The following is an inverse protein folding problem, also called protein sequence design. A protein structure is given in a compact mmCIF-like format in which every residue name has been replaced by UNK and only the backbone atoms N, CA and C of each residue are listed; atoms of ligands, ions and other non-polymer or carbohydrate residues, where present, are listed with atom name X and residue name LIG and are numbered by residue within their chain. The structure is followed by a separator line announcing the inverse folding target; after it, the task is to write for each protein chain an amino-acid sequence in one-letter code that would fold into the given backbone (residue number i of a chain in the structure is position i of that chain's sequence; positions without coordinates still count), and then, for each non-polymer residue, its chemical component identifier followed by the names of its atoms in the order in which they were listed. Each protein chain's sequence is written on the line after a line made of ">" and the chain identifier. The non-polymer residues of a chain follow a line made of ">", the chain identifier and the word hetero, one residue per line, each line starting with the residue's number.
data_IF_401865791824
#
_entry.id   IF_401865791824
#
_cell.length_a   1.000
_cell.length_b   1.000
_cell.length_c   1.000
_cell.angle_alpha   90.00
_cell.angle_beta   90.00
_cell.angle_gamma   90.00
#
_symmetry.space_group_name_H-M   'P 1'
#
loop_
_entity.id
_entity.type
_entity.pdbx_description
1 polymer ?
#
# COMPACT_ATOMS: atom_id res chain seq x y z
N UNK A 1 5.78 23.69 1.50
CA UNK A 1 6.27 22.80 0.64
C UNK A 1 7.91 22.89 0.64
N UNK A 2 8.44 21.70 0.73
CA UNK A 2 9.74 21.33 0.21
C UNK A 2 10.10 21.68 -1.57
N UNK A 3 11.43 22.18 -1.52
CA UNK A 3 11.64 22.52 -3.19
C UNK A 3 11.56 21.48 -4.01
N UNK A 4 10.94 20.16 -3.60
CA UNK A 4 10.93 18.67 -3.93
C UNK A 4 9.61 18.98 -4.57
N UNK A 5 8.59 19.16 -3.24
CA UNK A 5 7.24 19.37 -3.72
C UNK A 5 6.73 20.57 -4.91
N UNK A 6 7.32 21.71 -4.30
CA UNK A 6 7.20 22.47 -5.71
C UNK A 6 7.73 21.95 -6.94
N UNK A 7 8.72 21.63 -7.07
CA UNK A 7 9.03 20.81 -8.62
C UNK A 7 8.11 19.82 -8.72
N UNK A 8 8.18 18.65 -8.64
CA UNK A 8 7.10 17.84 -9.20
C UNK A 8 5.53 18.73 -9.24
N UNK A 9 5.25 19.83 -8.51
CA UNK A 9 3.97 20.06 -8.72
C UNK A 9 3.90 21.14 -9.90
N UNK A 10 5.16 21.85 -10.29
CA UNK A 10 5.78 22.31 -11.76
C UNK A 10 6.61 21.92 -12.96
N UNK A 11 6.13 20.48 -13.04
CA UNK A 11 6.69 19.40 -14.05
C UNK A 11 8.22 19.65 -14.24
N UNK A 12 9.22 19.98 -13.38
CA UNK A 12 10.53 19.93 -13.52
C UNK A 12 11.22 18.74 -14.14
N UNK A 13 12.34 18.96 -14.81
CA UNK A 13 12.96 17.72 -15.58
C UNK A 13 13.73 16.88 -14.49
N UNK A 14 13.42 15.39 -15.04
CA UNK A 14 14.20 14.57 -14.13
C UNK A 14 15.79 14.63 -13.65
N UNK A 15 16.57 15.46 -14.29
CA UNK A 15 17.58 15.73 -13.65
C UNK A 15 17.45 16.93 -12.67
N UNK A 16 16.85 17.98 -12.68
CA UNK A 16 16.42 18.19 -11.40
C UNK A 16 15.85 17.90 -9.97
N UNK A 17 14.96 16.47 -10.56
CA UNK A 17 14.87 16.12 -9.30
C UNK A 17 15.65 14.88 -8.98
N UNK A 18 16.23 14.55 -9.90
CA UNK A 18 18.13 13.95 -9.47
C UNK A 18 18.62 14.37 -8.48
N UNK A 19 18.71 15.69 -9.07
CA UNK A 19 19.58 16.95 -8.04
C UNK A 19 19.06 16.97 -6.67
N UNK A 20 17.44 17.42 -6.51
CA UNK A 20 17.03 17.39 -5.51
C UNK A 20 17.21 16.24 -4.84
N UNK A 21 16.82 15.08 -5.38
CA UNK A 21 16.88 13.95 -4.44
C UNK A 21 17.88 13.66 -3.48
N UNK A 22 19.11 13.77 -4.56
CA UNK A 22 20.35 13.54 -4.22
C UNK A 22 21.03 14.36 -2.74
N UNK A 23 20.11 15.77 -3.21
CA UNK A 23 21.16 16.96 -2.38
C UNK A 23 20.44 16.60 -0.77
N UNK A 24 18.69 16.75 -0.84
CA UNK A 24 18.10 15.90 0.30
C UNK A 24 17.19 15.05 0.47
N UNK A 25 17.75 13.38 0.30
CA UNK A 25 17.06 12.21 0.07
C UNK A 25 15.61 12.52 1.11
N UNK A 26 15.72 12.76 2.74
CA UNK A 26 14.92 13.53 3.19
C UNK A 26 13.47 13.74 3.13
N UNK A 27 13.70 14.69 1.79
CA UNK A 27 12.43 15.38 1.06
C UNK A 27 11.41 14.55 0.88
N UNK A 28 11.72 13.69 0.12
CA UNK A 28 10.56 12.35 0.06
C UNK A 28 9.75 11.83 0.63
N UNK A 29 10.14 12.02 2.52
CA UNK A 29 9.36 11.29 3.54
C UNK A 29 8.52 12.31 3.98
N UNK A 30 9.10 13.61 3.86
CA UNK A 30 8.12 15.10 3.80
C UNK A 30 6.88 15.13 3.71
N UNK A 31 6.02 15.09 4.15
CA UNK A 31 5.01 15.42 4.20
C UNK A 31 4.48 16.87 4.42
N UNK A 32 3.49 17.36 3.07
CA UNK A 32 3.16 18.60 2.88
C UNK A 32 2.71 19.52 4.57
N UNK A 33 2.86 20.75 4.57
CA UNK A 33 1.88 21.19 5.74
C UNK A 33 0.51 21.11 6.11
N UNK A 34 -0.32 20.78 5.16
CA UNK A 34 -1.81 20.09 5.11
C UNK A 34 -1.98 19.06 5.24
N UNK A 35 -0.66 18.00 5.76
CA UNK A 35 -0.22 16.71 6.40
C UNK A 35 -0.64 15.85 5.30
N UNK A 36 -1.31 16.08 3.61
CA UNK A 36 -1.96 15.20 2.66
C UNK A 36 -0.96 14.82 1.46
N UNK A 37 -0.08 15.58 0.96
CA UNK A 37 0.93 15.28 0.36
C UNK A 37 2.00 15.29 0.01
N UNK A 38 2.76 14.22 -0.01
CA UNK A 38 4.04 13.73 -0.37
C UNK A 38 4.63 14.07 -1.97
N UNK A 39 5.87 13.99 -2.24
CA UNK A 39 6.38 14.70 -3.68
C UNK A 39 5.95 13.98 -4.61
N UNK A 40 5.92 12.62 -4.18
CA UNK A 40 4.92 11.29 -5.23
C UNK A 40 3.99 11.85 -5.91
N UNK A 41 3.21 12.33 -4.45
CA UNK A 41 1.60 12.57 -5.03
C UNK A 41 1.46 13.67 -5.44
N UNK A 42 2.46 14.81 -5.01
CA UNK A 42 2.40 15.98 -5.79
C UNK A 42 2.64 15.62 -7.18
N UNK A 43 3.34 15.10 -7.71
CA UNK A 43 3.56 15.02 -9.40
C UNK A 43 2.60 14.24 -9.76
N UNK A 44 2.14 13.22 -9.28
CA UNK A 44 0.06 12.69 -9.81
C UNK A 44 -0.52 14.03 -9.81
N UNK A 45 -0.73 14.20 -8.90
CA UNK A 45 -1.77 15.04 -9.02
C UNK A 45 -1.61 16.34 -9.84
N UNK A 46 -0.24 16.77 -10.13
CA UNK A 46 -0.14 17.81 -10.57
C UNK A 46 -0.01 17.25 -12.50
N UNK A 47 -0.02 15.66 -12.71
CA UNK A 47 -0.08 15.49 -14.13
C UNK A 47 -1.70 15.01 -14.53
N UNK A 48 -2.40 14.29 -13.34
CA UNK A 48 -3.68 14.55 -13.70
C UNK A 48 -4.77 15.60 -13.70
N UNK A 49 -3.81 16.49 -13.25
CA UNK A 49 -4.37 17.78 -13.19
C UNK A 49 -4.19 18.77 -15.00
N UNK A 50 -3.53 17.84 -16.37
CA UNK A 50 -3.40 17.79 -17.46
C UNK A 50 -4.61 17.39 -18.18
N UNK A 51 -4.81 17.98 -19.36
CA UNK A 51 -5.74 16.94 -20.25
C UNK A 51 -5.01 16.11 -20.81
N UNK A 52 -4.03 15.69 -21.35
CA UNK A 52 -2.98 14.76 -21.17
C UNK A 52 -2.91 12.99 -20.47
N UNK A 53 -2.68 13.95 -19.22
CA UNK A 53 -3.36 13.21 -18.20
C UNK A 53 -4.34 12.56 -17.97
N UNK A 54 -5.32 13.33 -17.89
CA UNK A 54 -6.80 12.84 -17.79
C UNK A 54 -6.95 11.88 -18.83
N UNK A 55 -6.60 11.60 -20.21
CA UNK A 55 -6.98 10.95 -21.60
C UNK A 55 -6.45 9.76 -20.87
N UNK A 56 -4.82 9.53 -20.29
CA UNK A 56 -4.03 8.50 -20.10
C UNK A 56 -4.84 7.61 -19.04
N UNK A 57 -5.03 8.49 -17.91
CA UNK A 57 -5.41 7.80 -16.88
C UNK A 57 -7.18 6.82 -17.72
N UNK A 58 -7.82 7.83 -17.91
CA UNK A 58 -8.93 7.74 -18.38
C UNK A 58 -9.17 5.90 -19.30
N UNK A 59 -7.52 6.12 -19.84
CA UNK A 59 -7.73 4.67 -21.22
C UNK A 59 -7.17 3.65 -20.43
N UNK A 60 -6.20 3.71 -19.37
CA UNK A 60 -5.79 2.81 -18.45
C UNK A 60 -6.76 2.29 -17.87
N UNK A 61 -7.70 3.11 -16.84
CA UNK A 61 -9.03 2.59 -15.92
C UNK A 61 -10.26 2.29 -16.33
N UNK A 62 -10.67 3.03 -17.43
CA UNK A 62 -11.83 2.21 -18.54
C UNK A 62 -11.38 0.84 -19.36
N UNK A 63 -10.42 0.77 -19.98
CA UNK A 63 -10.37 -0.08 -20.91
C UNK A 63 -9.26 -1.10 -20.87
N UNK A 64 -8.59 -0.75 -19.39
CA UNK A 64 -7.48 -1.69 -18.53
C UNK A 64 -6.48 -1.31 -19.70
N UNK A 65 -6.04 -0.75 -21.31
CA UNK A 65 -5.34 -0.50 -22.50
C UNK A 65 -4.29 0.56 -21.90
N UNK A 66 -2.40 0.04 -22.24
CA UNK A 66 -1.95 0.58 -22.15
C UNK A 66 -1.46 1.61 -23.26
N UNK A 67 -1.49 2.97 -23.85
CA UNK A 67 -1.77 3.64 -25.16
C UNK A 67 -0.60 3.23 -25.57
N UNK A 68 -0.36 2.36 -27.10
CA UNK A 68 0.60 1.94 -27.76
C UNK A 68 0.95 3.63 -28.28
N UNK A 69 2.06 3.64 -28.38
CA UNK A 69 2.63 4.71 -28.63
C UNK A 69 2.75 6.10 -27.62
N UNK A 70 2.90 5.85 -26.29
CA UNK A 70 2.04 6.58 -25.09
C UNK A 70 3.24 7.61 -25.53
N UNK A 71 3.02 9.49 -25.60
CA UNK A 71 3.23 10.86 -25.85
C UNK A 71 4.31 10.65 -24.91
N UNK A 72 5.08 11.19 -25.64
CA UNK A 72 6.66 11.94 -24.73
C UNK A 72 6.39 12.25 -23.18
N UNK A 73 5.13 13.05 -23.70
CA UNK A 73 4.57 13.45 -22.16
C UNK A 73 4.67 12.42 -21.14
N UNK A 74 4.02 11.36 -21.49
CA UNK A 74 3.79 10.55 -20.24
C UNK A 74 4.79 9.94 -20.27
N UNK A 75 6.02 9.25 -20.88
CA UNK A 75 7.36 8.86 -20.62
C UNK A 75 7.87 9.83 -19.72
N UNK A 76 8.06 10.96 -20.21
CA UNK A 76 8.39 11.68 -18.98
C UNK A 76 7.96 11.67 -17.64
N UNK A 77 6.81 11.87 -17.63
CA UNK A 77 6.21 11.72 -16.02
C UNK A 77 6.91 10.09 -15.76
N UNK A 78 6.18 8.85 -15.95
CA UNK A 78 6.75 7.89 -15.65
C UNK A 78 8.07 7.37 -15.09
N UNK A 79 8.80 7.75 -16.02
CA UNK A 79 10.05 8.61 -15.15
C UNK A 79 10.71 9.01 -14.18
N UNK A 80 9.76 10.32 -13.84
CA UNK A 80 10.22 10.86 -13.03
C UNK A 80 9.04 10.13 -11.55
N UNK A 81 8.01 9.26 -11.86
CA UNK A 81 7.35 8.80 -11.03
C UNK A 81 7.97 7.68 -10.69
N UNK A 82 8.85 6.78 -11.45
CA UNK A 82 9.54 5.31 -11.00
C UNK A 82 10.94 6.22 -10.00
N UNK A 83 11.13 7.16 -10.57
CA UNK A 83 12.46 7.98 -9.49
C UNK A 83 11.90 8.26 -8.03
N UNK A 84 10.80 8.72 -7.78
CA UNK A 84 10.15 9.39 -6.49
C UNK A 84 9.84 7.82 -6.15
N UNK A 85 8.96 7.24 -6.71
CA UNK A 85 8.52 6.27 -5.96
C UNK A 85 9.84 5.18 -5.68
N UNK A 86 10.62 4.55 -5.80
CA UNK A 86 11.79 3.82 -6.27
C UNK A 86 13.13 4.38 -4.48
N UNK A 87 13.09 5.78 -4.77
CA UNK A 87 13.41 6.24 -3.54
C UNK A 87 13.11 6.75 -2.74
N UNK A 88 11.50 6.80 -2.46
CA UNK A 88 10.96 6.58 -1.38
C UNK A 88 10.99 5.73 -0.58
N UNK A 89 10.50 4.77 -1.29
CA UNK A 89 10.68 3.09 -0.80
C UNK A 89 11.74 2.87 -0.15
N UNK A 90 13.10 3.30 -0.99
CA UNK A 90 14.46 2.95 -0.34
C UNK A 90 14.80 3.41 1.21
N UNK A 91 14.79 4.88 0.73
CA UNK A 91 14.71 5.96 2.33
C UNK A 91 13.55 4.83 3.46
N UNK A 92 12.66 4.45 3.27
CA UNK A 92 11.64 3.67 4.30
C UNK A 92 12.65 2.12 4.73
N UNK A 93 13.38 1.75 3.74
CA UNK A 93 13.46 0.53 4.11
C UNK A 93 15.19 0.58 4.93
N UNK A 94 15.75 1.72 4.79
CA UNK A 94 16.67 1.63 5.81
C UNK A 94 16.61 1.37 6.99
N UNK A 95 16.94 0.43 7.87
CA UNK A 95 16.25 1.24 9.49
C UNK A 95 17.12 2.20 9.83
N UNK A 96 16.68 3.03 10.54
CA UNK A 96 16.78 3.97 11.41
C UNK A 96 17.61 3.38 12.68
N UNK A 97 18.47 3.02 12.56
CA UNK A 97 19.80 2.74 13.48
C UNK A 97 19.76 3.56 14.18
N UNK A 98 18.87 3.91 15.66
CA UNK A 98 19.50 4.89 16.01
C UNK A 98 20.95 5.37 16.57
N UNK A 99 21.89 6.33 15.69
CA UNK A 99 23.06 6.64 16.26
C UNK A 99 24.65 6.68 15.64
N UNK A 100 24.98 5.93 14.82
CA UNK A 100 26.73 5.80 14.14
C UNK A 100 26.27 5.99 12.80
N UNK A 101 27.33 7.11 12.65
CA UNK A 101 27.85 8.11 11.15
C UNK A 101 27.40 7.06 10.25
N UNK A 102 26.82 8.19 9.51
CA UNK A 102 26.86 7.91 7.81
C UNK A 102 28.21 7.33 7.24
N UNK A 103 27.72 5.66 7.18
CA UNK A 103 28.45 5.08 5.97
C UNK A 103 27.53 5.50 4.58
N UNK A 104 28.36 5.91 3.55
CA UNK A 104 26.94 5.87 2.16
C UNK A 104 26.87 4.57 1.73
N UNK A 105 25.63 4.31 2.28
CA UNK A 105 25.12 2.76 1.54
C UNK A 105 25.78 2.79 -0.06
N UNK A 106 26.99 2.52 -0.38
CA UNK A 106 27.39 1.97 -1.98
C UNK A 106 26.16 1.22 -3.00
N UNK A 107 25.98 2.07 -3.99
CA UNK A 107 24.86 2.43 -5.27
C UNK A 107 25.29 0.77 -6.04
N UNK A 108 25.58 -0.34 -5.43
CA UNK A 108 25.92 -1.61 -6.15
C UNK A 108 24.81 -2.89 -5.81
N UNK A 109 23.92 -2.44 -5.61
CA UNK A 109 22.50 -3.55 -5.60
C UNK A 109 22.56 -3.42 -6.79
N UNK A 110 21.38 -4.27 -7.19
CA UNK A 110 21.29 -4.37 -8.92
C UNK A 110 19.64 -3.56 -8.66
N UNK A 111 19.38 -3.17 -9.60
CA UNK A 111 18.36 -2.39 -9.53
C UNK A 111 17.32 -2.96 -9.25
N UNK A 112 16.34 -2.37 -7.99
CA UNK A 112 15.56 -2.61 -7.68
C UNK A 112 14.46 -2.35 -8.48
N UNK A 113 14.06 -2.24 -9.34
CA UNK A 113 13.24 -1.68 -10.16
C UNK A 113 11.94 -2.74 -10.40
N UNK A 114 12.43 -4.18 -9.88
CA UNK A 114 11.24 -4.80 -9.62
C UNK A 114 10.58 -4.67 -8.61
N UNK A 115 10.92 -3.87 -8.12
CA UNK A 115 10.37 -3.29 -6.44
C UNK A 115 9.41 -2.31 -7.01
N UNK A 116 9.10 -1.86 -8.02
CA UNK A 116 8.26 -0.69 -8.53
C UNK A 116 7.14 -0.65 -7.95
N UNK A 117 6.07 -1.81 -8.35
CA UNK A 117 4.78 -2.46 -7.35
C UNK A 117 5.01 -2.27 -6.16
N UNK A 118 6.08 -2.39 -5.39
CA UNK A 118 5.65 -2.26 -4.03
C UNK A 118 5.83 -0.86 -3.55
N UNK A 119 7.10 -0.50 -4.61
CA UNK A 119 7.50 0.96 -3.78
C UNK A 119 6.33 2.17 -4.25
N UNK A 120 5.18 2.23 -5.87
CA UNK A 120 4.19 2.75 -6.22
C UNK A 120 2.75 2.01 -4.84
N UNK A 121 2.68 1.63 -4.56
CA UNK A 121 1.56 0.54 -3.44
C UNK A 121 2.70 1.70 -1.79
N UNK A 122 3.80 1.25 -1.47
CA UNK A 122 4.07 1.94 -0.39
C UNK A 122 4.26 3.42 -0.39
N UNK A 123 4.20 4.19 -1.44
CA UNK A 123 4.44 5.30 -1.45
C UNK A 123 3.49 6.57 -1.66
N UNK A 124 2.11 5.85 -1.03
CA UNK A 124 0.60 6.41 -1.43
C UNK A 124 -0.50 6.00 -0.93
N UNK A 125 -1.56 6.85 -0.79
CA UNK A 125 -3.06 6.57 -0.93
C UNK A 125 -3.25 5.97 -2.26
N UNK A 126 -2.76 4.97 -2.53
CA UNK A 126 -2.42 4.58 -3.69
C UNK A 126 -3.98 4.41 -5.12
N UNK A 127 -3.23 5.50 -5.56
CA UNK A 127 -4.24 5.88 -7.09
C UNK A 127 -4.02 4.21 -7.52
N UNK A 128 -5.14 3.58 -7.57
CA UNK A 128 -5.38 2.13 -8.04
C UNK A 128 -4.77 2.78 -9.58
N UNK A 129 -4.92 3.26 -10.81
CA UNK A 129 -4.41 3.73 -11.85
C UNK A 129 -2.97 3.44 -11.83
N UNK A 130 -2.45 4.21 -11.10
CA UNK A 130 -0.49 3.97 -11.39
C UNK A 130 -0.18 2.68 -10.78
N UNK A 131 -0.81 1.61 -10.11
CA UNK A 131 -0.74 0.17 -9.33
C UNK A 131 -0.87 -0.09 -10.96
N UNK A 132 -1.79 -0.44 -11.51
CA UNK A 132 -2.47 -0.73 -12.95
C UNK A 132 -1.48 -0.13 -13.90
N UNK A 133 -1.10 0.77 -13.73
CA UNK A 133 -0.54 1.04 -14.86
C UNK A 133 1.12 0.37 -14.96
N UNK A 134 1.89 -0.08 -13.46
CA UNK A 134 3.24 -1.36 -13.38
C UNK A 134 2.97 -2.10 -13.73
N UNK A 135 1.56 -3.08 -13.22
CA UNK A 135 1.75 -4.47 -13.94
C UNK A 135 1.11 -4.57 -15.14
N UNK A 136 0.41 -3.33 -16.10
CA UNK A 136 0.29 -3.36 -17.70
C UNK A 136 1.56 -3.04 -18.28
N UNK A 137 2.54 -2.75 -17.63
CA UNK A 137 4.12 -1.98 -18.02
C UNK A 137 4.51 -3.50 -17.92
N UNK A 138 4.85 -4.08 -16.71
CA UNK A 138 5.69 -5.13 -16.21
C UNK A 138 4.91 -5.88 -15.62
N UNK A 139 4.39 -6.60 -16.03
CA UNK A 139 3.41 -7.75 -15.38
C UNK A 139 3.86 -8.85 -14.69
N UNK A 140 5.16 -9.00 -14.86
CA UNK A 140 6.05 -9.64 -14.08
C UNK A 140 6.41 -9.21 -12.72
N UNK A 141 5.95 -8.24 -12.50
CA UNK A 141 6.16 -7.56 -11.06
C UNK A 141 5.22 -7.45 -10.18
N UNK A 142 4.09 -8.01 -10.67
CA UNK A 142 3.33 -8.99 -9.34
C UNK A 142 4.14 -10.14 -8.66
N UNK A 143 4.99 -11.08 -9.55
CA UNK A 143 5.05 -12.28 -8.96
C UNK A 143 6.44 -11.99 -7.75
N UNK A 144 7.01 -10.38 -7.68
CA UNK A 144 7.83 -10.09 -7.29
C UNK A 144 7.64 -9.79 -5.53
N UNK A 145 8.54 -10.22 -4.56
CA UNK A 145 8.13 -10.24 -3.22
C UNK A 145 9.54 -9.18 -2.61
N UNK A 146 8.81 -8.79 -1.60
CA UNK A 146 9.67 -7.99 -1.20
C UNK A 146 10.61 -8.23 0.11
N UNK A 147 11.86 -7.39 0.44
CA UNK A 147 12.92 -8.08 0.92
C UNK A 147 12.21 -9.33 2.65
N UNK A 148 10.33 -9.00 2.65
CA UNK A 148 9.93 -9.89 3.48
C UNK A 148 9.29 -10.57 3.29
N UNK A 149 9.28 -10.93 1.65
CA UNK A 149 8.78 -11.91 1.66
C UNK A 149 7.46 -11.70 1.07
N UNK A 150 6.98 -9.99 1.29
CA UNK A 150 5.51 -9.92 1.03
C UNK A 150 5.29 -9.67 -0.53
N UNK A 151 4.22 -10.18 -0.68
CA UNK A 151 3.14 -10.04 -2.10
C UNK A 151 2.60 -8.35 -1.72
N UNK A 152 2.35 -8.26 -3.19
CA UNK A 152 1.28 -6.95 -3.20
C UNK A 152 0.49 -6.78 -2.26
N UNK A 153 -0.59 -7.95 -2.22
CA UNK A 153 -1.50 -7.86 -1.54
C UNK A 153 -1.29 -7.74 0.05
N UNK A 154 -0.04 -8.47 0.62
CA UNK A 154 0.54 -8.23 1.83
C UNK A 154 0.88 -6.84 2.21
N UNK A 155 1.54 -6.12 1.03
CA UNK A 155 1.47 -4.72 1.14
C UNK A 155 0.61 -3.97 1.70
N UNK A 156 -0.64 -4.09 0.51
CA UNK A 156 -2.14 -3.39 1.06
C UNK A 156 -2.72 -3.64 1.97
N UNK A 157 -2.59 -5.12 2.89
CA UNK A 157 -2.93 -5.45 3.77
C UNK A 157 -2.49 -4.61 4.97
N UNK A 158 -1.56 -4.18 5.04
CA UNK A 158 -0.59 -3.82 6.13
C UNK A 158 -0.41 -2.59 6.40
N UNK A 159 -1.65 -1.50 5.96
CA UNK A 159 -1.83 -0.50 5.70
C UNK A 159 -2.23 0.09 6.54
N UNK A 160 -2.68 1.36 7.73
CA UNK A 160 -3.16 2.31 7.90
C UNK A 160 -4.04 2.89 7.43
N UNK A 161 -5.26 2.71 6.79
CA UNK A 161 -6.36 3.64 6.30
C UNK A 161 -6.18 4.28 5.12
N UNK A 162 -5.83 3.43 4.26
CA UNK A 162 -5.75 4.21 2.77
C UNK A 162 -7.21 4.58 2.66
N UNK A 163 -7.86 5.57 1.58
CA UNK A 163 -9.15 5.29 1.36
C UNK A 163 -9.99 3.86 1.39
N UNK A 164 -10.86 3.74 2.23
CA UNK A 164 -11.41 2.51 2.29
C UNK A 164 -11.95 1.91 1.31
N UNK A 165 -12.51 2.66 0.35
CA UNK A 165 -12.84 2.33 -1.29
C UNK A 165 -12.01 2.14 -2.32
N UNK A 166 -10.70 2.74 -2.64
CA UNK A 166 -9.72 2.51 -3.35
C UNK A 166 -8.92 1.49 -3.03
N UNK A 167 -8.55 1.21 -0.92
CA UNK A 167 -8.64 -0.40 -1.06
C UNK A 167 -8.96 -1.86 -1.47
N UNK A 168 -10.19 -1.46 -1.01
CA UNK A 168 -10.90 -2.84 -1.61
C UNK A 168 -11.45 -2.85 -3.28
N UNK A 169 -11.01 -1.95 -4.04
CA UNK A 169 -10.75 -2.08 -5.56
C UNK A 169 -9.89 -3.01 -5.55
N UNK A 170 -8.55 -2.05 -5.54
CA UNK A 170 -7.19 -2.94 -5.04
C UNK A 170 -7.10 -4.43 -4.75
N UNK A 171 -7.61 -4.47 -3.79
CA UNK A 171 -7.50 -6.42 -3.50
C UNK A 171 -8.39 -6.78 -4.01
N UNK A 172 -9.24 -6.51 -4.69
CA UNK A 172 -10.60 -7.42 -5.51
C UNK A 172 -9.49 -7.46 -7.18
N UNK A 173 -8.95 -6.57 -7.45
CA UNK A 173 -8.33 -6.60 -8.50
C UNK A 173 -6.88 -7.30 -8.60
N UNK A 174 -6.39 -7.54 -7.56
CA UNK A 174 -5.34 -8.67 -7.16
C UNK A 174 -5.91 -10.03 -7.08
N UNK A 175 -6.84 -9.74 -6.22
CA UNK A 175 -7.93 -11.66 -6.46
C UNK A 175 -7.91 -12.33 -7.74
N UNK A 176 -8.54 -10.97 -7.89
CA UNK A 176 -8.92 -11.63 -9.65
C UNK A 176 -8.53 -11.61 -10.58
N UNK A 177 -7.21 -11.14 -10.44
CA UNK A 177 -5.73 -11.18 -11.75
C UNK A 177 -4.72 -12.35 -11.18
N UNK A 178 -4.56 -12.19 -10.09
CA UNK A 178 -3.45 -12.72 -9.29
C UNK A 178 -3.57 -13.63 -8.09
N UNK A 179 -5.04 -14.67 -8.16
CA UNK A 179 -5.55 -15.17 -7.21
C UNK A 179 -4.47 -16.46 -6.05
N UNK A 180 -3.30 -16.45 -6.49
CA UNK A 180 -2.17 -16.78 -5.90
C UNK A 180 -1.42 -15.99 -4.78
N UNK A 181 -2.30 -15.07 -4.92
CA UNK A 181 -1.27 -13.98 -3.92
C UNK A 181 -1.94 -14.72 -2.54
N UNK A 182 -3.13 -14.65 -2.25
CA UNK A 182 -4.29 -14.52 -1.64
C UNK A 182 -3.66 -16.24 -0.07
N UNK A 183 -3.39 -16.81 -1.17
CA UNK A 183 -2.77 -17.89 -0.35
C UNK A 183 -0.86 -17.91 0.35
N UNK A 184 -0.37 -16.83 -0.41
CA UNK A 184 1.09 -17.11 -0.50
C UNK A 184 1.04 -16.40 0.81
N UNK A 185 2.71 -17.33 1.72
CA UNK A 185 2.69 -16.67 2.76
C UNK A 185 4.21 -16.28 2.77
N UNK A 186 4.11 -15.15 3.59
CA UNK A 186 5.33 -14.31 3.85
C UNK A 186 6.34 -14.52 4.40
N UNK A 187 8.11 -14.17 4.45
CA UNK A 187 8.94 -14.84 4.84
C UNK A 187 8.43 -15.62 6.56
N UNK A 188 7.32 -14.61 7.60
CA UNK A 188 6.96 -15.08 8.83
C UNK A 188 5.89 -16.09 8.85
N UNK A 189 5.81 -16.40 7.89
CA UNK A 189 4.70 -17.54 7.19
C UNK A 189 3.34 -16.82 7.41
N UNK A 190 3.55 -15.81 7.51
CA UNK A 190 1.45 -15.28 7.48
C UNK A 190 1.22 -14.90 5.98
N UNK A 191 -0.42 -14.73 5.88
CA UNK A 191 -1.06 -14.83 4.98
C UNK A 191 -1.45 -13.38 4.99
N UNK A 192 -2.17 -12.89 3.32
CA UNK A 192 -2.39 -11.46 3.54
C UNK A 192 -3.80 -11.13 4.43
N UNK A 193 -4.58 -12.77 4.29
CA UNK A 193 -5.83 -12.69 5.61
C UNK A 193 -5.04 -12.38 6.40
N UNK A 194 -4.46 -13.25 6.97
CA UNK A 194 -3.55 -13.40 8.54
C UNK A 194 -3.62 -11.77 8.88
N UNK A 195 -2.63 -11.45 7.73
CA UNK A 195 -2.03 -9.42 8.02
C UNK A 195 -3.12 -8.73 8.29
N UNK A 196 -4.29 -8.90 7.12
CA UNK A 196 -5.35 -7.99 7.28
C UNK A 196 -6.09 -8.05 9.05
N UNK A 197 -6.09 -9.33 9.47
CA UNK A 197 -6.91 -9.47 10.67
C UNK A 197 -6.16 -8.90 11.78
N UNK A 198 -4.88 -9.23 11.94
CA UNK A 198 -3.37 -7.98 12.46
C UNK A 198 -3.61 -6.70 12.53
N UNK A 199 -4.26 -6.39 11.33
CA UNK A 199 -4.26 -4.62 11.06
C UNK A 199 -5.51 -4.12 11.53
N UNK A 200 -6.43 -5.16 12.13
CA UNK A 200 -7.83 -4.95 12.39
C UNK A 200 -8.57 -4.23 11.44
N UNK A 201 -8.32 -5.10 10.13
CA UNK A 201 -9.25 -4.79 8.88
C UNK A 201 -10.88 -5.45 8.96
N UNK A 202 -11.90 -4.32 8.93
CA UNK A 202 -12.95 -4.52 9.01
C UNK A 202 -14.09 -5.31 8.13
N UNK A 203 -15.11 -6.05 8.03
CA UNK A 203 -15.31 -7.18 7.15
C UNK A 203 -16.03 -6.76 5.70
N UNK A 204 -17.04 -5.67 6.05
CA UNK A 204 -17.54 -4.93 4.81
C UNK A 204 -16.80 -3.50 4.70
N UNK A 205 -15.64 -3.16 4.85
CA UNK A 205 -15.64 -1.72 4.42
C UNK A 205 -13.89 -2.41 4.10
N UNK A 206 -13.11 -3.01 4.61
CA UNK A 206 -11.83 -3.19 3.76
C UNK A 206 -11.47 -4.18 3.60
N UNK A 207 -12.09 -4.73 2.68
CA UNK A 207 -11.62 -5.71 1.87
C UNK A 207 -11.85 -6.57 2.39
N UNK A 208 -12.04 -7.18 3.86
CA UNK A 208 -11.78 -8.61 4.49
C UNK A 208 -12.69 -9.60 3.73
N UNK A 209 -13.70 -9.30 3.60
CA UNK A 209 -14.96 -9.97 2.76
C UNK A 209 -14.36 -10.69 1.95
N UNK A 210 -13.91 -9.85 0.64
CA UNK A 210 -13.29 -10.47 -0.33
C UNK A 210 -12.06 -11.26 -0.44
N UNK A 211 -11.47 -11.41 0.73
CA UNK A 211 -10.20 -12.08 1.09
C UNK A 211 -10.71 -13.28 1.41
N UNK A 212 -11.41 -13.30 2.29
CA UNK A 212 -12.31 -14.75 3.03
C UNK A 212 -13.10 -15.51 1.96
N UNK A 213 -13.98 -14.91 0.35
CA UNK A 213 -14.63 -15.37 -0.13
C UNK A 213 -13.15 -15.91 -0.89
N UNK A 214 -12.40 -15.20 -1.20
CA UNK A 214 -11.12 -16.21 -2.45
C UNK A 214 -10.26 -17.09 -1.56
N UNK A 215 -10.34 -17.10 -0.29
CA UNK A 215 -9.77 -18.35 0.16
C UNK A 215 -10.21 -18.64 1.82
N UNK A 216 -11.56 -19.40 1.32
CA UNK A 216 -12.27 -19.77 2.83
C UNK A 216 -11.11 -21.04 3.47
N UNK A 217 -11.11 -21.96 2.86
CA UNK A 217 -9.67 -22.85 3.80
C UNK A 217 -8.83 -22.03 5.03
N UNK A 218 -8.64 -20.56 4.38
CA UNK A 218 -7.68 -20.11 5.76
C UNK A 218 -8.44 -20.17 7.04
N UNK A 219 -9.77 -20.34 7.21
CA UNK A 219 -10.59 -20.15 8.42
C UNK A 219 -10.41 -21.16 9.24
N UNK A 220 -10.41 -22.52 8.51
CA UNK A 220 -10.39 -23.57 9.23
C UNK A 220 -8.73 -23.85 9.51
N UNK A 221 -8.09 -23.24 9.14
CA UNK A 221 -6.38 -23.17 9.70
C UNK A 221 -5.69 -22.27 10.82
N UNK A 222 -5.25 -22.66 11.77
CA UNK A 222 -4.76 -21.72 12.43
C UNK A 222 -3.31 -21.15 11.95
N UNK A 223 -3.34 -19.76 12.52
CA UNK A 223 -2.09 -19.16 12.38
C UNK A 223 -0.68 -19.93 12.51
N UNK A 224 0.23 -19.85 11.72
CA UNK A 224 1.68 -20.54 11.78
C UNK A 224 2.00 -19.54 13.43
N UNK A 225 2.46 -19.02 13.72
CA UNK A 225 3.50 -17.57 14.50
C UNK A 225 2.15 -18.23 15.93
N UNK A 226 0.66 -17.97 15.95
CA UNK A 226 0.30 -17.75 17.21
C UNK A 226 -0.58 -19.23 17.90
N UNK A 227 -0.86 -19.65 16.48
CA UNK A 227 -1.75 -21.19 16.36
C UNK A 227 -2.85 -20.94 17.08
N UNK A 228 -3.83 -19.47 16.66
CA UNK A 228 -4.82 -18.82 16.73
C UNK A 228 -5.77 -18.75 15.31
N UNK A 229 -6.89 -19.44 15.02
CA UNK A 229 -7.84 -19.66 13.99
C UNK A 229 -8.55 -17.94 13.95
N UNK A 230 -8.45 -17.30 12.60
CA UNK A 230 -8.32 -15.84 12.10
C UNK A 230 -9.53 -14.90 13.56
N UNK A 231 -10.77 -15.72 13.20
CA UNK A 231 -11.66 -15.29 14.73
C UNK A 231 -10.74 -14.75 15.47
N UNK A 232 -10.05 -15.55 16.44
CA UNK A 232 -9.40 -15.18 17.75
C UNK A 232 -8.07 -14.51 17.32
N UNK A 233 -7.96 -14.39 16.62
CA UNK A 233 -6.77 -13.24 15.94
C UNK A 233 -7.49 -12.74 15.58
N UNK A 234 -8.59 -11.71 14.96
CA UNK A 234 -9.74 -10.81 14.53
C UNK A 234 -10.35 -10.09 16.43
N UNK A 235 -10.23 -10.96 17.35
CA UNK A 235 -10.34 -10.35 18.73
C UNK A 235 -9.28 -10.16 19.34
N UNK A 236 -8.12 -10.44 19.26
CA UNK A 236 -7.17 -9.81 20.51
C UNK A 236 -6.85 -8.60 19.82
N UNK A 237 -7.13 -8.17 18.76
CA UNK A 237 -7.05 -6.70 18.22
C UNK A 237 -8.10 -5.71 18.66
N UNK A 238 -9.63 -6.14 18.96
CA UNK A 238 -10.21 -5.91 19.93
C UNK A 238 -9.63 -5.03 21.29
N UNK A 239 -8.63 -6.01 21.92
CA UNK A 239 -8.73 -5.92 23.25
C UNK A 239 -7.30 -4.48 22.74
N UNK A 240 -6.40 -5.06 22.17
CA UNK A 240 -5.25 -4.17 21.89
C UNK A 240 -5.98 -2.48 21.76
N UNK A 241 -7.02 -2.17 21.26
CA UNK A 241 -7.20 -0.83 20.96
C UNK A 241 -8.07 -0.55 22.17
N UNK A 242 -8.63 -1.12 22.87
CA UNK A 242 -8.76 -0.50 24.21
C UNK A 242 -8.12 -0.29 24.98
N UNK A 243 -6.80 -1.00 25.27
CA UNK A 243 -5.62 -0.44 25.92
C UNK A 243 -4.95 0.21 25.94
N UNK A 244 -4.52 1.27 24.65
CA UNK A 244 -3.64 2.07 23.82
C UNK A 244 -4.48 3.08 24.38
N UNK A 245 -5.90 3.81 24.60
CA UNK A 245 -6.45 5.03 24.69
C UNK A 245 -6.14 5.41 25.64
N UNK A 246 -5.07 6.89 25.71
CA UNK A 246 -4.82 7.44 27.36
C UNK A 246 -5.98 7.85 27.75
N UNK A 247 -6.34 8.04 29.19
CA UNK A 247 -6.96 8.62 29.92
C UNK A 247 -7.35 10.08 29.73
N UNK A 248 -7.49 10.52 28.12
CA UNK A 248 -7.59 12.24 27.84
C UNK A 248 -9.18 12.89 27.07
N UNK A 249 -10.08 13.31 28.25
CA UNK A 249 -10.70 13.80 28.02
C UNK A 249 -11.74 13.50 27.14
N UNK A 250 -12.82 12.99 27.87
CA UNK A 250 -14.32 13.13 27.66
C UNK A 250 -14.80 13.63 26.26
N UNK A 251 -14.65 13.38 25.11
CA UNK A 251 -15.86 13.09 23.94
C UNK A 251 -16.10 11.93 23.37
N UNK A 252 -17.27 12.09 24.54
CA UNK A 252 -17.49 10.40 24.39
C UNK A 252 -18.48 9.76 23.55
N UNK A 253 -18.84 10.60 22.34
CA UNK A 253 -19.85 10.11 21.23
C UNK A 253 -19.23 9.29 20.42
N UNK A 254 -17.65 8.93 19.87
CA UNK A 254 -17.29 8.30 18.94
C UNK A 254 -16.87 6.78 19.27
N UNK A 255 -17.11 6.59 20.34
CA UNK A 255 -16.54 5.56 20.75
C UNK A 255 -17.37 4.05 20.33
N UNK A 256 -18.76 4.26 20.21
CA UNK A 256 -19.60 3.15 20.55
C UNK A 256 -19.22 2.72 18.89
N UNK A 257 -18.87 3.05 18.19
CA UNK A 257 -18.61 2.49 16.21
C UNK A 257 -17.71 1.26 16.54
N UNK A 258 -16.40 1.64 16.87
CA UNK A 258 -15.58 0.62 16.82
C UNK A 258 -15.71 -0.49 17.46
N UNK A 259 -16.33 -1.11 18.55
CA UNK A 259 -16.72 -2.33 19.24
C UNK A 259 -17.28 -2.93 18.60
N UNK A 260 -18.35 -2.09 17.97
CA UNK A 260 -19.66 -2.84 17.39
C UNK A 260 -19.24 -3.28 15.79
N UNK A 261 -17.95 -2.96 14.92
CA UNK A 261 -17.49 -2.84 13.74
C UNK A 261 -16.50 -3.91 14.19
N UNK A 262 -15.62 -4.58 15.35
CA UNK A 262 -15.05 -5.42 15.42
C UNK A 262 -15.42 -7.02 16.27
N UNK A 263 -16.74 -6.46 16.62
CA UNK A 263 -17.65 -7.85 16.70
C UNK A 263 -18.78 -8.50 15.47
N UNK A 264 -18.83 -7.09 14.99
CA UNK A 264 -19.47 -7.60 13.38
C UNK A 264 -18.21 -8.38 12.50
N UNK A 265 -17.22 -8.10 12.38
CA UNK A 265 -16.15 -9.03 11.93
C UNK A 265 -16.13 -10.16 12.63
N UNK A 266 -15.88 -10.67 13.54
CA UNK A 266 -15.53 -11.50 14.29
C UNK A 266 -16.77 -12.53 13.76
N UNK A 267 -18.07 -11.70 14.61
CA UNK A 267 -18.98 -12.62 14.05
C UNK A 267 -19.53 -13.26 12.23
N UNK A 268 -18.77 -12.03 11.25
CA UNK A 268 -19.23 -12.87 9.76
C UNK A 268 -17.83 -14.01 9.54
N UNK A 269 -16.74 -13.74 10.57
CA UNK A 269 -16.12 -15.08 10.44
C UNK A 269 -16.46 -16.17 11.05
N UNK A 270 -16.99 -16.22 11.93
CA UNK A 270 -17.50 -17.30 12.65
C UNK A 270 -18.86 -17.55 11.40
N UNK A 271 -19.07 -17.15 11.50
CA UNK A 271 -20.64 -17.25 10.18
C UNK A 271 -20.10 -17.88 9.21
N UNK A 272 -19.29 -17.74 8.55
CA UNK A 272 -18.51 -17.87 7.34
C UNK A 272 -17.80 -19.33 7.66
N UNK A 273 -17.35 -20.25 8.99
CA UNK A 273 -17.23 -21.67 9.13
C UNK A 273 -18.06 -21.77 10.07
N UNK A 274 -18.97 -22.54 9.99
CA UNK A 274 -19.79 -23.08 11.20
C UNK A 274 -19.11 -24.12 12.02
N UNK A 275 -17.88 -24.61 11.30
CA UNK A 275 -17.17 -26.45 11.87
C UNK A 275 -16.15 -25.82 13.16
N UNK A 276 -16.04 -24.24 12.85
CA UNK A 276 -14.96 -23.53 13.82
C UNK A 276 -15.75 -23.69 15.48
N UNK A 277 -16.75 -24.00 15.12
CA UNK A 277 -17.98 -23.06 16.85
C UNK A 277 -18.32 -25.65 17.27
#
# INVERSE_FOLDING_TARGET
>A
HTPLHIACGNNATLSVLKDLVSSEPRALLVSSLAGVVNPLTALIISYQSTIAGQMIVSRIVLWGMFPTGASDTFERFWQKMELLALSTYRQRLVPTSNGSSHSPVTTNEPTQHHLLAHAVLDGFHSSMWVVETVLLRYPEYAGVRDRNGNTLLHRLTDRDALQLRELRKLINFFIDNYEWMVESRNKVGTTPLEQALRNGYRWERDGLKSLVEACPEALARPTRSDNFYPFMLAATHCEQQLQEKPKQSSNSRRHHSTDAEALDTIFNLLRCDPSVC
#
